data_IF_501993305589
#
_entry.id   IF_501993305589
#
_cell.length_a   1.000
_cell.length_b   1.000
_cell.length_c   1.000
_cell.angle_alpha   90.00
_cell.angle_beta   90.00
_cell.angle_gamma   90.00
#
_symmetry.space_group_name_H-M   'P 1'
#
loop_
_entity.id
_entity.type
_entity.pdbx_description
1 polymer ?
#
# COMPACT_ATOMS: atom_id res chain seq x y z
N UNK A 1 -3.21 -16.73 1.29
CA UNK A 1 -3.29 -17.33 0.26
C UNK A 1 -5.00 -17.05 0.11
N UNK A 2 -5.97 -17.69 0.97
CA UNK A 2 -7.62 -17.73 0.43
C UNK A 2 -8.04 -16.60 0.13
N UNK A 3 -7.68 -15.05 0.33
CA UNK A 3 -8.05 -14.60 -0.26
C UNK A 3 -7.72 -14.07 -1.38
N UNK A 4 -6.27 -13.89 -1.98
CA UNK A 4 -6.15 -14.47 -3.28
C UNK A 4 -6.42 -15.18 -3.66
N UNK A 5 -6.60 -16.46 -3.58
CA UNK A 5 -7.33 -17.93 -4.57
C UNK A 5 -8.77 -17.13 -5.14
N UNK A 6 -9.52 -16.70 -3.84
CA UNK A 6 -10.82 -15.82 -3.85
C UNK A 6 -10.93 -14.07 -4.68
N UNK A 7 -9.77 -13.62 -4.56
CA UNK A 7 -9.49 -12.76 -5.78
C UNK A 7 -9.79 -13.25 -7.16
N UNK A 8 -8.47 -13.94 -7.21
CA UNK A 8 -8.25 -14.43 -8.77
C UNK A 8 -10.09 -15.40 -9.24
N UNK A 9 -10.56 -15.72 -8.76
CA UNK A 9 -11.94 -16.97 -8.94
C UNK A 9 -12.75 -15.61 -9.04
N UNK A 10 -12.74 -14.59 -8.42
CA UNK A 10 -13.77 -13.41 -9.16
C UNK A 10 -13.24 -12.32 -9.85
N UNK A 11 -11.83 -12.50 -10.16
CA UNK A 11 -11.66 -11.91 -11.53
C UNK A 11 -11.47 -13.12 -13.02
N UNK A 12 -11.85 -14.11 -12.84
CA UNK A 12 -12.36 -14.90 -13.91
C UNK A 12 -13.69 -14.90 -13.73
N UNK A 13 -14.66 -14.76 -13.34
CA UNK A 13 -16.00 -14.55 -13.28
C UNK A 13 -16.45 -13.09 -14.01
N UNK A 14 -15.74 -11.99 -13.31
CA UNK A 14 -15.59 -10.95 -13.99
C UNK A 14 -15.08 -11.14 -15.57
N UNK A 15 -14.48 -11.61 -16.12
CA UNK A 15 -13.67 -11.60 -17.32
C UNK A 15 -14.94 -12.56 -18.31
N UNK A 16 -15.87 -13.11 -18.07
CA UNK A 16 -17.25 -13.37 -18.17
C UNK A 16 -18.07 -12.56 -19.03
N UNK A 17 -18.26 -11.20 -18.15
CA UNK A 17 -18.98 -10.24 -18.81
C UNK A 17 -17.98 -9.35 -19.91
N UNK A 18 -19.00 -8.99 -20.44
CA UNK A 18 -18.66 -7.97 -21.49
C UNK A 18 -17.82 -6.63 -20.56
N UNK A 19 -16.65 -6.77 -20.35
CA UNK A 19 -15.61 -5.85 -19.63
C UNK A 19 -14.69 -5.03 -20.43
N UNK A 20 -14.38 -3.70 -20.54
CA UNK A 20 -13.13 -2.86 -20.94
C UNK A 20 -12.37 -3.01 -19.98
N UNK A 21 -11.28 -2.90 -20.74
CA UNK A 21 -10.23 -3.41 -20.38
C UNK A 21 -9.64 -1.52 -20.26
N UNK A 22 -9.40 -0.76 -19.76
CA UNK A 22 -8.90 0.38 -19.31
C UNK A 22 -7.33 0.04 -18.61
N UNK A 23 -6.56 0.18 -19.67
CA UNK A 23 -4.73 0.98 -19.12
C UNK A 23 -4.66 1.95 -17.87
N UNK A 24 -4.91 1.85 -16.82
CA UNK A 24 -4.33 2.31 -15.72
C UNK A 24 -3.16 2.90 -15.80
N UNK A 25 -2.49 3.41 -16.10
CA UNK A 25 -1.35 3.96 -15.82
C UNK A 25 -1.51 4.85 -14.51
N UNK A 26 -0.24 5.13 -13.72
CA UNK A 26 -0.01 5.86 -12.29
C UNK A 26 0.96 7.13 -13.43
N UNK A 27 0.74 8.11 -13.85
CA UNK A 27 2.20 9.36 -14.58
C UNK A 27 2.27 9.71 -13.30
N UNK A 28 3.47 10.00 -13.18
CA UNK A 28 4.43 10.70 -11.54
C UNK A 28 4.03 12.36 -11.97
N UNK A 29 3.76 13.21 -11.26
CA UNK A 29 3.28 14.78 -10.91
C UNK A 29 4.75 15.44 -12.06
N UNK A 30 5.13 15.97 -12.98
CA UNK A 30 5.40 17.17 -13.31
C UNK A 30 6.18 18.34 -11.83
N UNK A 31 7.77 18.11 -12.04
CA UNK A 31 8.18 18.22 -10.89
C UNK A 31 9.05 17.71 -9.47
N UNK A 32 9.47 18.28 -8.94
CA UNK A 32 10.07 17.81 -7.79
C UNK A 32 8.77 16.55 -6.76
N UNK A 33 8.12 15.54 -6.78
CA UNK A 33 7.59 14.89 -5.83
C UNK A 33 8.14 13.75 -4.76
N UNK A 34 7.74 13.23 -4.08
CA UNK A 34 8.23 12.21 -3.21
C UNK A 34 7.19 10.86 -3.22
N UNK A 35 7.95 9.74 -3.16
CA UNK A 35 7.16 8.21 -3.47
C UNK A 35 6.86 7.75 -2.44
N UNK A 36 5.92 7.47 -1.78
CA UNK A 36 5.63 6.67 -1.05
C UNK A 36 5.25 5.04 -1.50
N UNK A 37 5.58 4.61 -0.63
CA UNK A 37 5.48 2.84 -0.72
C UNK A 37 5.09 2.34 0.95
N UNK A 38 4.01 1.87 1.08
CA UNK A 38 3.42 1.28 1.65
C UNK A 38 3.28 -0.18 1.12
N UNK A 39 3.60 -1.11 2.65
CA UNK A 39 3.32 -2.72 3.27
C UNK A 39 2.68 -2.94 4.19
N UNK A 40 2.02 -3.71 4.18
CA UNK A 40 1.22 -4.24 5.48
C UNK A 40 1.89 -5.94 5.75
N UNK A 41 1.87 -6.10 6.69
CA UNK A 41 1.61 -7.13 7.31
C UNK A 41 1.04 -7.88 8.40
N UNK A 42 0.68 -8.84 8.46
CA UNK A 42 -0.30 -9.68 9.35
C UNK A 42 0.18 -11.19 9.74
N UNK A 43 0.36 -11.46 10.68
CA UNK A 43 0.32 -12.74 11.28
C UNK A 43 -0.50 -13.78 11.70
N UNK A 44 -0.73 -14.78 11.96
CA UNK A 44 -1.87 -16.17 12.73
C UNK A 44 -2.46 -15.50 13.70
N UNK A 45 -1.56 -14.72 14.42
CA UNK A 45 -1.95 -14.27 15.90
C UNK A 45 -2.91 -13.37 15.99
N UNK A 46 -2.98 -13.03 14.40
CA UNK A 46 -3.61 -11.38 14.72
C UNK A 46 -2.66 -10.32 14.94
N UNK A 47 -1.64 -10.53 14.92
CA UNK A 47 -0.68 -9.21 14.75
C UNK A 47 -0.61 -8.55 13.67
N UNK A 48 -0.79 -7.66 13.49
CA UNK A 48 -0.58 -6.36 12.50
C UNK A 48 -0.06 -5.34 12.35
N UNK A 49 1.40 -5.25 11.71
CA UNK A 49 1.32 -3.74 11.24
C UNK A 49 1.69 -3.30 10.11
N UNK A 50 2.42 -2.23 10.01
CA UNK A 50 2.35 -1.52 8.42
C UNK A 50 4.00 -0.93 8.69
N UNK A 51 4.80 -1.01 7.50
CA UNK A 51 5.95 0.26 7.42
C UNK A 51 6.18 0.71 6.32
N UNK A 52 6.67 1.33 5.18
CA UNK A 52 7.08 2.26 4.84
C UNK A 52 7.90 2.97 4.20
N UNK A 53 8.67 3.37 3.43
CA UNK A 53 9.73 4.30 2.42
C UNK A 53 9.16 4.87 1.95
N UNK A 54 10.12 6.52 1.97
CA UNK A 54 9.55 7.32 1.82
C UNK A 54 10.59 7.60 0.90
N UNK A 55 10.90 7.97 -0.55
CA UNK A 55 11.63 8.18 -1.31
C UNK A 55 11.37 9.45 -2.04
N UNK A 56 12.48 9.93 -2.70
CA UNK A 56 12.21 11.64 -3.63
C UNK A 56 11.93 10.98 -5.47
N UNK A 57 12.19 12.23 -6.10
CA UNK A 57 11.90 11.99 -7.44
C UNK A 57 12.78 11.01 -8.19
N UNK A 58 13.77 11.22 -7.76
CA UNK A 58 15.12 10.09 -8.56
C UNK A 58 15.21 8.92 -7.85
N UNK A 59 14.34 8.47 -7.15
CA UNK A 59 14.70 6.74 -5.83
C UNK A 59 15.75 7.23 -4.72
N UNK A 60 16.47 8.50 -4.46
CA UNK A 60 16.80 8.89 -3.47
C UNK A 60 15.81 8.25 -2.29
N UNK A 61 16.84 7.79 -1.09
CA UNK A 61 15.88 7.21 0.38
C UNK A 61 16.00 8.74 1.33
N UNK A 62 14.89 9.01 1.42
CA UNK A 62 14.69 9.81 2.26
C UNK A 62 14.41 9.48 3.88
N UNK A 63 13.53 8.57 3.74
CA UNK A 63 13.47 7.70 5.36
C UNK A 63 12.39 6.63 5.43
N UNK A 64 12.26 5.91 6.47
CA UNK A 64 10.97 4.89 6.53
C UNK A 64 10.77 4.90 7.94
N UNK A 65 9.34 3.92 7.96
CA UNK A 65 8.62 4.05 9.15
C UNK A 65 8.33 2.13 9.30
N UNK A 66 8.02 1.93 10.96
CA UNK A 66 7.24 1.06 10.94
C UNK A 66 6.64 1.14 12.32
N UNK A 67 4.97 0.30 11.68
CA UNK A 67 3.95 0.29 13.11
C UNK A 67 3.55 -0.61 13.09
N UNK A 68 4.00 -1.35 14.60
CA UNK A 68 2.89 -2.66 15.29
C UNK A 68 1.74 -1.62 15.31
N UNK A 69 0.42 -2.33 14.36
CA UNK A 69 -1.20 -1.61 14.85
C UNK A 69 -1.89 -2.88 15.94
N UNK A 70 -1.30 -3.76 15.95
CA UNK A 70 -2.37 -4.78 16.42
C UNK A 70 -3.34 -5.28 15.95
N UNK A 71 -4.51 -6.07 16.57
CA UNK A 71 -5.30 -6.83 15.50
C UNK A 71 -6.20 -5.90 14.97
N UNK A 72 -5.70 -5.92 13.23
CA UNK A 72 -6.60 -4.98 12.46
C UNK A 72 -6.77 -6.03 11.45
N UNK A 73 -7.93 -5.76 10.47
CA UNK A 73 -8.05 -5.79 8.62
C UNK A 73 -6.86 -5.52 8.29
N UNK A 74 -6.53 -6.32 7.64
CA UNK A 74 -5.38 -6.16 6.06
C UNK A 74 -5.62 -4.30 5.35
N UNK A 75 -6.88 -4.11 5.46
CA UNK A 75 -7.65 -2.76 4.84
C UNK A 75 -6.97 -1.33 5.98
N UNK A 76 -7.43 -1.95 6.91
CA UNK A 76 -7.39 -0.88 8.43
C UNK A 76 -5.44 -0.89 8.82
N UNK A 77 -4.92 -1.53 8.17
CA UNK A 77 -3.30 -1.72 8.59
C UNK A 77 -2.65 -0.89 7.38
N UNK A 78 -3.62 -1.06 6.52
CA UNK A 78 -2.68 -0.01 5.05
C UNK A 78 -3.09 1.50 5.39
N UNK A 79 -4.49 1.65 5.74
CA UNK A 79 -4.57 3.05 6.17
C UNK A 79 -3.76 3.98 7.33
N UNK A 80 -3.54 3.04 7.90
CA UNK A 80 -2.57 3.48 9.20
C UNK A 80 -1.14 3.34 8.39
N UNK A 81 -0.84 2.85 7.44
CA UNK A 81 1.10 2.86 7.10
C UNK A 81 0.63 4.50 6.14
N UNK A 82 -0.63 4.75 5.36
CA UNK A 82 -1.07 6.01 4.96
C UNK A 82 -0.80 7.09 5.50
N UNK A 83 -1.66 6.86 6.95
CA UNK A 83 -1.94 7.74 8.16
C UNK A 83 0.48 8.36 8.52
N UNK A 84 0.61 7.27 8.95
CA UNK A 84 1.98 7.42 9.36
C UNK A 84 2.96 7.66 8.49
N UNK A 85 3.21 7.38 7.19
CA UNK A 85 3.54 8.22 6.21
C UNK A 85 3.13 10.17 6.36
N UNK A 86 2.20 10.38 5.96
CA UNK A 86 2.36 11.85 6.40
C UNK A 86 2.77 12.62 7.49
N UNK A 87 2.66 11.96 8.71
CA UNK A 87 2.96 12.33 10.00
C UNK A 87 4.60 12.40 9.87
N UNK A 88 4.85 11.17 9.25
CA UNK A 88 6.76 11.22 9.06
C UNK A 88 7.61 12.01 8.01
N UNK A 89 6.38 12.36 6.78
CA UNK A 89 6.79 13.77 5.82
C UNK A 89 7.38 14.86 6.73
N UNK A 90 5.80 15.17 7.74
CA UNK A 90 5.23 16.71 8.57
C UNK A 90 6.78 16.74 9.38
N UNK A 91 7.18 15.60 10.12
CA UNK A 91 8.23 15.87 11.19
C UNK A 91 9.63 15.87 10.89
N UNK A 92 10.03 15.54 9.49
CA UNK A 92 11.37 15.59 9.12
C UNK A 92 12.53 14.78 9.46
N UNK A 93 12.04 13.44 9.96
CA UNK A 93 12.23 11.82 9.89
C UNK A 93 12.50 11.99 11.46
#
# INVERSE_FOLDING_TARGET
VEDYYLAGKASELLVRREHTLVDIDWKPRSGNFVRLNTDRAKKDDNAAGCAGIIRGNQGEWLGSFAKGVGNCSAFVTEMWGARRSIISMTLGF
#
